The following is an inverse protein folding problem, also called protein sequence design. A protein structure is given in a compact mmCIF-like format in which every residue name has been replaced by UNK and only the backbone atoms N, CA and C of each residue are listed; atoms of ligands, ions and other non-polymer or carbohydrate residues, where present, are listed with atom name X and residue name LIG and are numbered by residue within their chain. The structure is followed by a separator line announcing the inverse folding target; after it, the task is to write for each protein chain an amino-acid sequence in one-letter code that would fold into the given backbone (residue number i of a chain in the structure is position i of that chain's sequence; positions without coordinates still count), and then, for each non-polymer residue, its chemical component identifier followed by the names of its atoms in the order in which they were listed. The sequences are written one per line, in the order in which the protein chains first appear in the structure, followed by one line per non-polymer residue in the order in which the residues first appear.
data_IF_527973938167
#
_entry.id   IF_527973938167
#
_cell.length_a   1.000
_cell.length_b   1.000
_cell.length_c   1.000
_cell.angle_alpha   90.00
_cell.angle_beta   90.00
_cell.angle_gamma   90.00
#
_symmetry.space_group_name_H-M   'P 1'
#
loop_
_entity.id
_entity.type
_entity.pdbx_description
1 polymer ?
#
# COMPACT_ATOMS: atom_id res chain seq x y z
N UNK A 1 -11.15 -31.17 13.44
CA UNK A 1 -10.53 -30.86 12.43
C UNK A 1 -11.42 -29.96 11.70
N UNK A 2 -11.60 -28.56 12.26
CA UNK A 2 -11.90 -27.61 11.07
C UNK A 2 -10.52 -26.92 11.05
N UNK A 3 -11.20 -27.20 8.93
CA UNK A 3 -9.67 -26.30 8.26
C UNK A 3 -10.05 -24.45 8.57
N UNK A 4 -9.50 -23.89 8.60
CA UNK A 4 -9.90 -22.65 8.67
C UNK A 4 -9.20 -22.33 7.17
N UNK A 5 -10.45 -21.75 6.47
CA UNK A 5 -9.46 -21.01 5.08
C UNK A 5 -8.54 -20.39 4.98
N UNK A 6 -7.22 -20.89 4.68
CA UNK A 6 -5.86 -20.09 4.20
C UNK A 6 -6.62 -19.05 3.58
N UNK A 7 -6.77 -17.94 4.05
CA UNK A 7 -6.46 -16.66 3.34
C UNK A 7 -5.50 -16.38 2.61
N UNK A 8 -5.62 -17.48 1.58
CA UNK A 8 -4.18 -17.49 -0.33
C UNK A 8 -4.11 -15.93 -0.21
N UNK A 9 -2.80 -15.32 -0.11
CA UNK A 9 -2.67 -14.26 -0.64
C UNK A 9 -3.24 -13.06 -1.65
N UNK A 10 -3.40 -14.16 -2.67
CA UNK A 10 -4.10 -13.52 -4.03
C UNK A 10 -5.75 -13.19 -3.67
N UNK A 11 -6.44 -13.90 -2.69
CA UNK A 11 -7.54 -13.28 -1.95
C UNK A 11 -7.71 -11.44 -1.65
N UNK A 12 -6.59 -11.59 -0.44
CA UNK A 12 -6.06 -10.60 0.40
C UNK A 12 -6.27 -8.89 -0.34
N UNK A 13 -5.08 -9.27 -1.19
CA UNK A 13 -4.86 -8.37 -2.29
C UNK A 13 -5.92 -7.86 -3.27
N UNK A 14 -7.04 -8.85 -3.68
CA UNK A 14 -8.07 -8.56 -4.79
C UNK A 14 -9.06 -7.69 -3.33
N UNK A 15 -9.29 -8.27 -2.68
CA UNK A 15 -10.08 -7.28 -1.65
C UNK A 15 -9.57 -5.96 -1.48
N UNK A 16 -8.05 -5.67 -0.97
CA UNK A 16 -8.10 -4.77 -0.35
C UNK A 16 -7.88 -3.31 -1.78
N UNK A 17 -7.55 -3.66 -2.91
CA UNK A 17 -7.88 -3.02 -4.42
C UNK A 17 -9.33 -2.87 -4.47
N UNK A 18 -10.21 -3.67 -4.22
CA UNK A 18 -11.79 -3.57 -4.57
C UNK A 18 -12.09 -2.50 -3.70
N UNK A 19 -11.79 -2.43 -2.03
CA UNK A 19 -12.13 -1.87 -1.23
C UNK A 19 -11.61 -0.23 -1.66
N UNK A 20 -10.62 -0.01 -2.17
CA UNK A 20 -9.61 1.06 -1.91
C UNK A 20 -10.24 1.78 -3.68
N UNK A 21 -10.55 1.02 -4.67
CA UNK A 21 -11.31 1.57 -6.09
C UNK A 21 -12.29 2.06 -5.73
N UNK A 22 -13.26 1.27 -4.52
CA UNK A 22 -14.53 1.55 -4.12
C UNK A 22 -14.59 3.37 -3.18
N UNK A 23 -13.73 3.29 -2.28
CA UNK A 23 -13.31 4.85 -2.10
C UNK A 23 -13.03 5.87 -2.50
N UNK A 24 -11.91 5.05 -3.89
CA UNK A 24 -11.61 5.95 -4.44
C UNK A 24 -12.78 6.50 -5.72
N UNK A 25 -14.00 6.43 -6.31
CA UNK A 25 -14.39 6.56 -7.05
C UNK A 25 -14.49 5.71 -8.69
N UNK A 26 -13.75 4.26 -7.83
CA UNK A 26 -13.35 3.24 -9.21
C UNK A 26 -12.57 3.62 -9.77
N UNK A 27 -11.83 4.63 -9.35
CA UNK A 27 -10.32 4.95 -10.31
C UNK A 27 -9.30 3.64 -10.26
N UNK A 28 -8.90 3.45 -11.01
CA UNK A 28 -7.38 2.53 -11.21
C UNK A 28 -6.43 3.29 -10.91
N UNK A 29 -5.65 2.21 -9.75
CA UNK A 29 -4.23 2.42 -9.24
C UNK A 29 -3.46 2.18 -10.77
N UNK A 30 -2.08 3.39 -10.49
CA UNK A 30 -1.01 2.87 -10.89
C UNK A 30 -0.15 1.84 -10.51
N UNK A 31 0.00 0.51 -10.90
CA UNK A 31 0.58 -0.81 -10.16
C UNK A 31 2.06 -0.35 -10.33
N UNK A 32 2.68 -0.57 -9.18
CA UNK A 32 4.39 -0.86 -9.85
C UNK A 32 5.14 -1.92 -9.54
N UNK A 33 5.19 -2.80 -10.21
CA UNK A 33 5.91 -4.06 -9.06
C UNK A 33 7.21 -4.16 -9.14
N UNK A 34 7.92 -4.67 -8.53
CA UNK A 34 9.50 -5.11 -7.56
C UNK A 34 10.26 -4.40 -8.35
N UNK A 35 10.14 -4.68 -9.64
CA UNK A 35 10.90 -4.97 -10.77
C UNK A 35 10.95 -3.45 -12.01
N UNK A 36 9.64 -2.70 -11.35
CA UNK A 36 8.84 -1.83 -12.48
C UNK A 36 10.05 -0.41 -12.09
N UNK A 37 9.63 0.55 -13.02
CA UNK A 37 10.14 1.65 -12.57
C UNK A 37 8.93 3.02 -12.56
N UNK A 38 8.59 3.51 -11.81
CA UNK A 38 7.78 4.76 -12.01
C UNK A 38 7.95 5.37 -13.21
N UNK A 39 6.43 5.75 -13.33
CA UNK A 39 7.08 6.69 -15.06
C UNK A 39 7.38 8.32 -14.30
N UNK A 40 8.10 8.64 -15.27
CA UNK A 40 8.51 10.06 -15.45
C UNK A 40 7.89 11.21 -15.12
N UNK A 41 6.47 10.69 -15.39
CA UNK A 41 5.04 11.86 -14.73
C UNK A 41 4.75 11.77 -12.96
N UNK A 42 5.07 10.65 -12.26
CA UNK A 42 5.00 10.27 -11.38
C UNK A 42 6.05 11.24 -10.36
N UNK A 43 6.82 11.91 -10.31
CA UNK A 43 7.70 12.53 -9.90
C UNK A 43 7.35 13.80 -8.71
N UNK A 44 6.37 14.53 -9.51
CA UNK A 44 5.72 15.44 -8.52
C UNK A 44 4.20 15.00 -8.26
N UNK A 45 3.50 15.45 -7.19
CA UNK A 45 1.72 15.33 -6.94
C UNK A 45 1.56 14.47 -5.78
N UNK A 46 0.80 14.72 -4.68
CA UNK A 46 -0.18 14.04 -3.62
C UNK A 46 -0.60 12.67 -4.47
N UNK A 47 -0.07 11.85 -3.82
CA UNK A 47 -0.58 10.38 -3.70
C UNK A 47 -0.88 9.41 -2.61
N UNK A 48 -2.04 8.81 -2.45
CA UNK A 48 -2.03 7.66 -1.51
C UNK A 48 -1.68 6.66 -1.99
N UNK A 49 -1.35 5.37 -1.18
CA UNK A 49 -0.88 3.90 -2.45
C UNK A 49 -1.11 3.00 -1.07
N UNK A 50 -1.22 1.97 -1.74
CA UNK A 50 -0.99 0.50 -0.74
C UNK A 50 0.45 0.30 -1.33
N UNK A 51 1.04 -0.53 -0.51
CA UNK A 51 1.68 -1.50 -0.27
C UNK A 51 1.97 -2.78 0.08
N UNK A 52 1.54 -3.86 -1.39
CA UNK A 52 1.95 -5.13 -0.84
C UNK A 52 3.07 -5.68 -0.24
N UNK A 53 3.59 -6.37 0.85
CA UNK A 53 4.25 -7.08 0.94
C UNK A 53 4.90 -8.42 1.08
N UNK A 54 5.58 -8.95 -0.13
CA UNK A 54 5.77 -10.16 -0.54
C UNK A 54 5.83 -11.14 0.55
N UNK A 55 6.39 -10.59 1.74
CA UNK A 55 6.63 -12.04 2.75
C UNK A 55 5.98 -12.62 3.49
N UNK A 56 4.78 -11.11 3.86
CA UNK A 56 3.94 -11.41 5.05
C UNK A 56 2.51 -11.06 4.70
N UNK A 57 2.03 -11.41 2.81
CA UNK A 57 1.04 -10.84 2.57
C UNK A 57 0.30 -9.40 3.20
N UNK A 58 0.61 -9.28 4.21
CA UNK A 58 0.40 -7.46 4.43
C UNK A 58 0.54 -6.24 3.44
N UNK A 59 -0.59 -5.28 3.85
CA UNK A 59 -0.48 -4.41 2.88
C UNK A 59 -0.13 -2.99 4.27
N UNK A 60 0.46 -2.16 3.55
CA UNK A 60 1.05 -0.81 4.40
C UNK A 60 0.73 0.25 3.49
N UNK A 61 -0.86 1.48 3.90
CA UNK A 61 -0.98 2.11 3.44
C UNK A 61 0.23 3.37 4.11
N UNK A 62 0.09 4.22 2.61
CA UNK A 62 1.04 5.26 2.98
C UNK A 62 0.46 6.75 1.97
N UNK A 63 0.77 7.64 2.28
CA UNK A 63 0.84 8.82 1.24
C UNK A 63 2.48 9.50 1.12
N UNK A 64 2.24 10.44 -0.17
CA UNK A 64 3.56 11.20 -0.52
C UNK A 64 3.17 12.02 -1.64
N UNK A 65 4.34 13.23 -1.64
CA UNK A 65 4.42 13.95 -2.82
C UNK A 65 4.90 13.61 -4.08
N UNK A 66 5.69 12.49 -3.51
CA UNK A 66 6.72 12.01 -4.67
C UNK A 66 6.96 10.55 -4.88
N UNK A 67 6.09 9.99 -5.43
CA UNK A 67 5.64 8.15 -5.51
C UNK A 67 7.05 7.69 -6.02
N UNK A 68 7.97 8.31 -6.96
CA UNK A 68 8.98 7.59 -7.66
C UNK A 68 10.12 7.59 -5.95
N UNK A 69 10.41 8.75 -5.29
CA UNK A 69 11.42 8.65 -4.37
C UNK A 69 10.95 7.65 -3.59
N UNK A 70 9.73 7.56 -2.87
CA UNK A 70 9.21 6.63 -1.89
C UNK A 70 8.87 4.93 -2.63
N UNK A 71 9.14 4.73 -3.60
CA UNK A 71 8.71 3.78 -4.86
C UNK A 71 10.12 2.59 -4.31
N UNK A 72 11.44 3.72 -4.31
CA UNK A 72 12.78 3.33 -4.17
C UNK A 72 13.09 3.18 -3.04
N UNK A 73 12.66 3.46 -1.82
CA UNK A 73 13.08 3.80 -0.55
C UNK A 73 12.05 2.32 -0.37
N UNK A 74 10.85 1.82 -0.62
CA UNK A 74 10.23 0.92 -0.33
C UNK A 74 10.70 -0.28 -0.96
N UNK A 75 11.14 -0.39 -1.79
CA UNK A 75 11.38 -1.64 -2.68
C UNK A 75 12.25 -2.49 -2.19
N UNK A 76 13.46 -1.73 -1.77
CA UNK A 76 14.53 -1.91 -1.01
C UNK A 76 14.17 -2.23 0.80
N UNK A 77 13.99 -1.47 1.17
CA UNK A 77 13.88 -1.43 2.80
C UNK A 77 12.89 -2.50 3.41
N UNK A 78 11.22 -2.41 2.50
CA UNK A 78 10.45 -3.18 2.90
C UNK A 78 9.99 -4.20 2.32
N UNK A 79 10.88 -4.90 1.16
CA UNK A 79 10.65 -5.71 0.29
C UNK A 79 9.14 -6.07 -0.44
N UNK A 80 8.94 -4.76 -0.94
CA UNK A 80 7.32 -4.47 -1.27
C UNK A 80 7.17 -5.57 -2.66
N UNK A 81 6.54 -6.14 -2.61
CA UNK A 81 6.08 -7.03 -3.96
C UNK A 81 5.47 -5.97 -5.02
N UNK A 82 4.38 -5.51 -4.47
CA UNK A 82 4.18 -4.51 -5.43
C UNK A 82 3.20 -3.22 -4.57
N UNK A 83 3.29 -2.09 -5.63
CA UNK A 83 2.87 -0.65 -5.05
C UNK A 83 1.55 -0.38 -5.71
N UNK A 84 0.32 -0.04 -4.99
CA UNK A 84 -0.97 0.62 -6.00
C UNK A 84 -1.47 2.10 -5.42
N UNK A 85 -1.11 2.96 -6.33
CA UNK A 85 -1.23 4.21 -6.30
C UNK A 85 -1.96 5.22 -7.00
N UNK A 86 -2.83 5.92 -6.19
CA UNK A 86 -3.11 6.84 -6.60
C UNK A 86 -3.29 8.21 -6.49
N UNK A 87 -3.01 9.23 -7.52
CA UNK A 87 -3.23 10.49 -7.39
C UNK A 87 -4.54 11.36 -7.22
N UNK A 88 -3.93 12.10 -5.94
CA UNK A 88 -5.01 12.85 -5.82
C UNK A 88 -5.25 14.13 -5.71
N UNK A 89 -6.34 14.90 -6.23
CA UNK A 89 -6.45 16.21 -6.55
C UNK A 89 -6.59 16.68 -5.12
N UNK A 90 -6.04 17.91 -4.33
CA UNK A 90 -6.36 18.17 -3.32
C UNK A 90 -5.42 18.38 -2.24
N UNK A 91 -4.40 18.37 -2.60
CA UNK A 91 -2.99 18.21 -2.24
C UNK A 91 -2.81 17.26 -0.74
N UNK A 92 -1.75 17.56 0.11
CA UNK A 92 -1.95 16.78 1.21
C UNK A 92 -2.31 16.70 2.23
N UNK A 93 -3.37 17.24 2.47
CA UNK A 93 -4.67 17.58 3.51
C UNK A 93 -5.46 16.08 3.09
N UNK A 94 -6.11 16.25 1.64
CA UNK A 94 -6.69 15.28 1.05
C UNK A 94 -6.38 14.00 0.96
N UNK A 95 -4.93 13.81 0.81
CA UNK A 95 -4.26 12.65 0.93
C UNK A 95 -4.23 11.94 1.84
N UNK A 96 -4.30 12.75 3.01
CA UNK A 96 -4.40 12.47 4.53
C UNK A 96 -5.19 11.90 5.36
N UNK A 97 -6.59 12.90 4.49
CA UNK A 97 -7.79 12.06 4.96
C UNK A 97 -7.71 10.75 4.29
N UNK A 98 -7.96 10.62 3.42
CA UNK A 98 -7.69 9.23 2.51
C UNK A 98 -7.13 8.16 2.90
N UNK A 99 -5.70 8.22 3.48
CA UNK A 99 -4.77 7.56 3.86
C UNK A 99 -5.91 6.99 5.46
N UNK A 100 -6.34 7.76 6.21
CA UNK A 100 -6.49 7.24 7.33
C UNK A 100 -8.18 6.90 7.28
N UNK A 101 -8.76 6.95 6.21
CA UNK A 101 -10.06 6.36 5.63
C UNK A 101 -9.68 4.91 5.09
N UNK A 102 -8.25 4.92 4.13
CA UNK A 102 -8.15 3.53 3.38
C UNK A 102 -7.74 2.78 4.72
N UNK A 103 -7.09 3.44 5.50
CA UNK A 103 -6.43 2.32 7.22
C UNK A 103 -7.90 1.42 7.92
N UNK A 104 -8.85 2.65 7.96
CA UNK A 104 -9.77 2.30 8.59
C UNK A 104 -10.58 1.02 8.33
N UNK A 105 -11.13 1.33 6.71
CA UNK A 105 -11.78 0.41 6.05
C UNK A 105 -10.99 -0.61 5.71
N UNK A 106 -9.42 -0.80 5.31
CA UNK A 106 -8.83 -2.09 5.28
C UNK A 106 -8.83 -3.10 6.87
N UNK A 107 -8.64 -2.12 7.49
CA UNK A 107 -8.40 -2.96 8.89
C UNK A 107 -10.03 -3.89 9.25
N UNK A 108 -11.08 -2.80 9.31
CA UNK A 108 -12.53 -3.04 8.98
C UNK A 108 -12.96 -4.53 8.55
N UNK A 109 -12.07 -4.26 7.03
CA UNK A 109 -12.44 -5.56 6.45
C UNK A 109 -12.09 -6.70 6.22
N UNK A 110 -10.99 -6.72 7.79
CA UNK A 110 -10.12 -7.97 7.84
C UNK A 110 -9.08 -8.38 6.92
N UNK A 111 -8.60 -7.25 6.22
CA UNK A 111 -7.21 -7.18 5.50
C UNK A 111 -5.96 -6.83 6.21
N UNK A 112 -5.49 -7.52 6.27
CA UNK A 112 -3.96 -7.37 7.06
C UNK A 112 -2.92 -6.59 6.69
N UNK A 113 -3.32 -5.49 7.70
CA UNK A 113 -2.73 -4.39 7.95
C UNK A 113 -1.46 -4.38 8.79
N UNK A 114 -0.05 -3.77 7.56
CA UNK A 114 1.14 -3.44 8.57
C UNK A 114 1.36 -2.10 8.65
N UNK A 115 1.40 -2.15 10.28
CA UNK A 115 1.11 -0.69 11.33
C UNK A 115 2.96 0.07 10.33
N UNK A 116 3.03 1.27 10.72
CA UNK A 116 3.94 2.32 10.69
C UNK A 116 5.27 1.33 11.47
N UNK A 117 4.86 1.14 13.19
CA UNK A 117 5.69 0.91 14.29
C UNK A 117 6.30 -0.47 13.84
N UNK A 118 5.48 -1.34 13.36
CA UNK A 118 6.33 -2.82 12.36
C UNK A 118 7.02 -2.84 11.39
N UNK A 119 6.96 -1.94 10.93
CA UNK A 119 7.55 -1.40 9.31
C UNK A 119 9.08 -1.09 9.60
N UNK A 120 9.07 -0.17 11.16
CA UNK A 120 10.54 -0.48 11.74
C UNK A 120 11.47 -1.24 12.30
N UNK A 121 10.33 -2.48 12.10
CA UNK A 121 11.14 -3.73 12.79
C UNK A 121 11.93 -4.94 11.86
N UNK A 122 11.71 -4.45 10.97
CA UNK A 122 12.50 -5.24 9.69
C UNK A 122 13.91 -4.68 9.69
N UNK A 123 14.70 -3.63 10.78
CA UNK A 123 15.92 -3.00 10.02
C UNK A 123 16.48 -2.72 11.50
N UNK A 124 16.16 -3.75 12.32
CA UNK A 124 17.74 -3.84 13.51
C UNK A 124 17.72 -5.19 13.78
N UNK A 125 18.52 -5.60 13.20
CA UNK A 125 19.62 -7.15 13.64
C UNK A 125 20.00 -6.67 15.11
N UNK A 126 19.48 -7.36 15.82
CA UNK A 126 20.69 -7.41 17.47
C UNK A 126 21.95 -7.59 16.48
N UNK A 127 23.03 -7.18 17.30
CA UNK A 127 24.31 -7.09 16.70
C UNK A 127 24.56 -8.05 18.63
#
# INVERSE_FOLDING_TARGET
PTDAPGLSAGSCAADALGLSKELLNGREPLRLLRDEEPPPTCVAGSYVYLLECGETGGFYVGETDSLARRWNQHRGARRAAAMYAWKVAGGKSATRRLEATLIARLAESGVPMLSTSDASHFGFGDA
#
